data_IF_448447578102
#
_entry.id   IF_448447578102
#
_cell.length_a   1.000
_cell.length_b   1.000
_cell.length_c   1.000
_cell.angle_alpha   90.00
_cell.angle_beta   90.00
_cell.angle_gamma   90.00
#
_symmetry.space_group_name_H-M   'P 1'
#
loop_
_entity.id
_entity.type
_entity.pdbx_description
1 polymer ?
#
# COMPACT_ATOMS: atom_id res chain seq x y z
N UNK A 1 -0.43 -20.02 -14.73
CA UNK A 1 -0.71 -20.80 -13.35
C UNK A 1 0.00 -19.55 -12.15
N UNK A 2 1.70 -19.55 -12.58
CA UNK A 2 2.51 -18.38 -11.94
C UNK A 2 1.56 -17.29 -11.78
N UNK A 3 1.39 -16.82 -12.81
CA UNK A 3 0.69 -15.23 -12.78
C UNK A 3 -0.16 -15.03 -12.28
N UNK A 4 -1.40 -15.98 -11.74
CA UNK A 4 -2.36 -15.40 -11.02
C UNK A 4 -1.88 -15.57 -9.67
N UNK A 5 -0.73 -16.43 -9.34
CA UNK A 5 -0.56 -16.31 -8.06
C UNK A 5 0.29 -15.63 -7.40
N UNK A 6 1.06 -14.35 -8.22
CA UNK A 6 1.94 -13.64 -7.94
C UNK A 6 0.76 -12.17 -7.81
N UNK A 7 -0.31 -11.95 -8.96
CA UNK A 7 -1.15 -11.29 -8.42
C UNK A 7 -1.94 -11.29 -7.02
N UNK A 8 -2.19 -12.30 -6.68
CA UNK A 8 -3.02 -12.50 -5.22
C UNK A 8 -2.04 -12.40 -4.25
N UNK A 9 -0.71 -12.66 -4.64
CA UNK A 9 0.26 -12.29 -3.50
C UNK A 9 0.42 -10.45 -3.47
N UNK A 10 0.35 -9.98 -4.43
CA UNK A 10 0.53 -8.19 -4.52
C UNK A 10 -0.60 -8.00 -4.18
N UNK A 11 -1.85 -8.19 -3.99
CA UNK A 11 -3.41 -8.02 -3.64
C UNK A 11 -3.08 -7.88 -2.17
N UNK A 12 -2.74 -9.04 -1.50
CA UNK A 12 -3.00 -9.08 -0.63
C UNK A 12 -1.42 -8.44 0.58
N UNK A 13 -0.54 -8.26 -0.16
CA UNK A 13 0.62 -7.51 0.52
C UNK A 13 0.03 -6.10 0.42
N UNK A 14 -0.35 -5.78 -0.57
CA UNK A 14 -0.89 -4.04 -0.70
C UNK A 14 -2.22 -3.57 -0.73
N UNK A 15 -3.35 -4.45 -0.72
CA UNK A 15 -4.42 -4.50 -1.11
C UNK A 15 -5.22 -5.26 0.53
N UNK A 16 -4.71 -5.72 0.94
CA UNK A 16 -4.93 -6.78 2.01
C UNK A 16 -4.78 -6.26 2.61
N UNK A 17 -4.29 -5.82 3.97
CA UNK A 17 -3.30 -5.76 5.16
C UNK A 17 -3.79 -4.07 5.98
N UNK A 18 -4.43 -3.76 5.31
CA UNK A 18 -5.57 -2.60 6.06
C UNK A 18 -7.20 -2.72 5.54
N UNK A 19 -7.78 -2.58 4.31
CA UNK A 19 -8.97 -1.93 3.82
C UNK A 19 -9.90 -3.18 4.03
N UNK A 20 -9.54 -4.43 3.24
CA UNK A 20 -10.18 -5.91 3.06
C UNK A 20 -10.87 -6.17 4.34
N UNK A 21 -10.26 -6.56 5.23
CA UNK A 21 -10.39 -7.29 6.85
C UNK A 21 -10.31 -6.51 7.74
N UNK A 22 -10.31 -5.36 7.74
CA UNK A 22 -10.34 -4.41 8.77
C UNK A 22 -11.65 -4.38 9.15
N UNK A 23 -12.82 -4.22 8.61
CA UNK A 23 -14.21 -3.97 8.75
C UNK A 23 -14.94 -4.91 9.77
N UNK A 24 -14.11 -5.56 10.49
CA UNK A 24 -15.05 -6.61 11.87
C UNK A 24 -14.44 -6.33 13.19
N UNK A 25 -15.45 -5.05 13.87
CA UNK A 25 -15.43 -5.67 15.60
C UNK A 25 -13.95 -5.44 16.54
N UNK A 26 -13.08 -5.09 16.07
CA UNK A 26 -11.89 -4.75 17.13
C UNK A 26 -10.69 -4.35 15.91
N UNK A 27 -10.72 -4.05 14.91
CA UNK A 27 -9.59 -3.36 14.23
C UNK A 27 -9.53 -1.84 13.85
N UNK A 28 -8.72 -1.67 14.15
CA UNK A 28 -7.86 0.02 13.94
C UNK A 28 -8.72 0.24 12.38
N UNK A 29 -9.34 0.65 12.01
CA UNK A 29 -10.05 -0.23 10.22
C UNK A 29 -8.76 0.81 9.44
N UNK A 30 -8.26 0.12 8.20
CA UNK A 30 -7.58 0.74 7.04
C UNK A 30 -6.50 1.22 7.16
N UNK A 31 -5.79 1.41 8.42
CA UNK A 31 -5.04 2.10 8.75
C UNK A 31 -3.88 1.72 7.59
N UNK A 32 -3.09 0.23 8.18
CA UNK A 32 -1.77 -0.31 7.49
C UNK A 32 -1.69 -0.22 6.13
N UNK A 33 -2.74 -0.47 5.03
CA UNK A 33 -2.76 -0.62 3.89
C UNK A 33 -2.71 1.02 3.11
N UNK A 34 -3.24 1.44 3.62
CA UNK A 34 -3.62 2.98 2.81
C UNK A 34 -2.11 3.67 3.70
N UNK A 35 -1.34 3.63 4.98
CA UNK A 35 -0.33 3.90 5.09
C UNK A 35 0.94 3.27 4.50
N UNK A 36 1.03 2.08 3.97
CA UNK A 36 2.03 1.43 2.94
C UNK A 36 1.59 1.92 1.71
N UNK A 37 0.94 2.10 1.21
CA UNK A 37 0.53 2.82 -0.03
C UNK A 37 1.13 4.33 0.13
N UNK A 38 0.82 5.25 0.93
CA UNK A 38 1.32 6.45 0.95
C UNK A 38 2.90 6.52 0.87
N UNK A 39 3.61 5.52 1.76
CA UNK A 39 4.61 5.17 1.80
C UNK A 39 5.25 4.74 0.29
N UNK A 40 4.74 4.04 -0.13
CA UNK A 40 5.29 4.12 -1.59
C UNK A 40 5.16 4.99 -2.61
N UNK A 41 4.07 5.46 -2.36
CA UNK A 41 4.44 6.62 -3.48
C UNK A 41 5.01 8.47 -3.07
N UNK A 42 5.07 8.04 -2.28
CA UNK A 42 5.85 9.23 -1.51
C UNK A 42 7.91 8.91 -1.97
N UNK A 43 8.09 7.03 -1.65
CA UNK A 43 9.23 6.96 -2.01
C UNK A 43 9.58 7.26 -3.73
N UNK A 44 8.81 6.62 -4.22
CA UNK A 44 8.43 6.89 -5.69
C UNK A 44 8.80 8.23 -6.13
N UNK A 45 7.98 9.30 -5.45
CA UNK A 45 8.55 10.65 -5.60
C UNK A 45 9.79 11.06 -5.25
N UNK A 46 10.56 10.46 -4.28
CA UNK A 46 11.59 10.96 -3.83
C UNK A 46 12.91 10.37 -5.13
N UNK A 47 12.32 9.24 -5.19
CA UNK A 47 13.62 8.15 -6.57
C UNK A 47 13.30 9.06 -7.76
N UNK A 48 12.34 9.63 -8.61
CA UNK A 48 11.99 10.10 -9.62
C UNK A 48 12.78 11.60 -9.49
N UNK A 49 13.03 12.16 -8.36
CA UNK A 49 13.19 13.66 -8.13
C UNK A 49 11.84 14.13 -8.20
N UNK A 50 10.46 14.10 -7.88
CA UNK A 50 9.19 14.84 -7.55
C UNK A 50 9.30 15.17 -6.38
N UNK A 51 10.18 15.40 -5.34
CA UNK A 51 10.22 15.97 -4.45
C UNK A 51 11.00 16.91 -4.03
N UNK A 52 11.66 17.91 -5.41
CA UNK A 52 12.23 19.45 -5.42
C UNK A 52 11.49 20.04 -5.06
N UNK A 53 11.79 20.17 -3.38
CA UNK A 53 11.25 21.91 -3.07
C UNK A 53 11.65 22.71 -3.77
N UNK A 54 10.82 23.62 -4.23
CA UNK A 54 11.44 24.72 -4.88
C UNK A 54 11.95 25.75 -3.40
N UNK A 55 13.42 25.96 -3.85
CA UNK A 55 14.25 27.07 -3.10
C UNK A 55 13.42 28.28 -3.08
#
# INVERSE_FOLDING_TARGET
>A
MSLIVLIIILLLLFGGGGGYYGYRRWGSGGGLGIVGLVLIILLLLYLFGGLRLPS
#
